data_IF_569979735865
#
_entry.id   IF_569979735865
#
_cell.length_a   1.000
_cell.length_b   1.000
_cell.length_c   1.000
_cell.angle_alpha   90.00
_cell.angle_beta   90.00
_cell.angle_gamma   90.00
#
_symmetry.space_group_name_H-M   'P 1'
#
loop_
_entity.id
_entity.type
_entity.pdbx_description
1 polymer ?
#
# COMPACT_ATOMS: atom_id res chain seq x y z
N UNK A 1 6.46 18.79 -12.53
CA UNK A 1 5.83 17.83 -11.83
C UNK A 1 6.22 16.89 -12.54
N UNK A 2 6.92 15.95 -11.36
CA UNK A 2 7.02 15.00 -11.86
C UNK A 2 5.74 13.50 -12.15
N UNK A 3 5.10 13.58 -12.66
CA UNK A 3 4.51 12.19 -12.77
C UNK A 3 4.71 11.41 -13.29
N UNK A 4 4.27 10.47 -12.31
CA UNK A 4 4.79 9.02 -11.81
C UNK A 4 3.97 8.75 -13.04
N UNK A 5 4.51 7.57 -13.69
CA UNK A 5 3.49 6.68 -14.93
C UNK A 5 2.98 5.50 -14.46
N UNK A 6 3.17 5.29 -13.24
CA UNK A 6 3.14 4.14 -12.33
C UNK A 6 1.81 3.99 -12.03
N UNK A 7 0.90 5.35 -11.65
CA UNK A 7 -0.36 5.44 -11.56
C UNK A 7 -1.08 5.05 -12.43
N UNK A 8 -1.10 5.44 -13.57
CA UNK A 8 -1.78 5.35 -14.95
C UNK A 8 -1.96 3.43 -15.20
N UNK A 9 -0.65 2.71 -14.92
CA UNK A 9 -0.38 1.42 -15.35
C UNK A 9 -1.05 0.60 -14.51
N UNK A 10 -2.17 1.32 -13.57
CA UNK A 10 -2.69 0.29 -12.54
C UNK A 10 -4.14 -0.39 -13.22
N UNK A 11 -4.29 -1.56 -12.69
CA UNK A 11 -5.65 -2.14 -13.28
C UNK A 11 -7.17 -1.24 -12.62
N UNK A 12 -7.93 -1.39 -14.03
CA UNK A 12 -9.36 -0.84 -13.60
C UNK A 12 -10.03 -2.18 -13.99
N UNK A 13 -11.01 -2.45 -13.04
CA UNK A 13 -11.62 -1.92 -11.52
C UNK A 13 -10.22 -2.30 -10.66
N UNK A 14 -9.96 -1.12 -9.92
CA UNK A 14 -9.51 -1.53 -8.36
C UNK A 14 -9.59 -2.60 -7.26
N UNK A 15 -8.61 -3.57 -7.52
CA UNK A 15 -8.70 -4.88 -6.70
C UNK A 15 -9.25 -4.63 -5.38
N UNK A 16 -9.97 -5.53 -4.81
CA UNK A 16 -10.55 -5.76 -3.58
C UNK A 16 -9.59 -5.75 -2.74
N UNK A 17 -9.49 -5.21 -1.17
CA UNK A 17 -8.48 -5.63 -0.43
C UNK A 17 -8.48 -7.15 0.17
N UNK A 18 -7.49 -7.53 0.14
CA UNK A 18 -7.64 -9.35 0.63
C UNK A 18 -7.91 -9.58 1.90
N UNK A 19 -7.57 -8.62 2.90
CA UNK A 19 -7.37 -8.23 4.31
C UNK A 19 -8.37 -6.96 4.41
N UNK A 20 -8.74 -7.05 5.79
CA UNK A 20 -9.33 -5.91 6.19
C UNK A 20 -8.44 -4.93 7.28
N UNK A 21 -7.05 -5.70 7.68
CA UNK A 21 -5.95 -5.02 8.05
C UNK A 21 -4.45 -5.66 7.52
N UNK A 22 -3.63 -5.56 8.07
CA UNK A 22 -2.19 -6.09 8.03
C UNK A 22 -2.26 -7.42 8.25
N UNK A 23 -2.20 -8.49 7.93
CA UNK A 23 -2.21 -9.64 7.83
C UNK A 23 -0.82 -10.26 9.08
N UNK A 24 0.09 -9.78 8.34
CA UNK A 24 1.69 -9.75 9.49
C UNK A 24 1.38 -8.91 10.59
N UNK A 25 0.85 -8.07 10.61
CA UNK A 25 0.52 -7.33 12.13
C UNK A 25 -0.43 -8.19 12.83
N UNK A 26 -1.10 -8.57 12.66
CA UNK A 26 -2.07 -9.32 13.38
C UNK A 26 -1.42 -10.92 13.85
N UNK A 27 -0.68 -11.36 12.75
CA UNK A 27 -0.25 -12.35 13.59
C UNK A 27 0.64 -12.35 14.46
N UNK A 28 1.84 -10.98 14.15
CA UNK A 28 2.82 -10.33 15.28
C UNK A 28 2.03 -10.13 16.74
N UNK A 29 0.60 -9.81 16.77
CA UNK A 29 -0.25 -9.51 18.06
C UNK A 29 0.05 -7.21 17.92
N UNK A 30 0.65 -7.29 16.97
CA UNK A 30 1.00 -5.60 16.93
C UNK A 30 0.02 -4.97 16.20
N UNK A 31 -0.44 -3.64 16.43
CA UNK A 31 -1.54 -2.89 16.07
C UNK A 31 -0.89 -1.93 14.46
N UNK A 32 -1.26 -2.03 13.52
CA UNK A 32 -0.53 -0.90 12.52
C UNK A 32 -0.88 0.53 12.94
N UNK A 33 -0.61 1.31 12.86
CA UNK A 33 -0.73 2.85 12.99
C UNK A 33 -1.32 3.51 12.00
N UNK A 34 -1.35 2.80 10.57
CA UNK A 34 -1.98 3.17 9.43
C UNK A 34 -1.74 2.04 8.61
N UNK A 35 -2.81 1.68 7.27
CA UNK A 35 -3.20 0.83 6.38
C UNK A 35 -2.40 1.21 4.77
N UNK A 36 -2.12 0.72 4.42
CA UNK A 36 -1.86 0.85 3.15
C UNK A 36 -2.29 -0.44 2.29
N UNK A 37 -3.20 -0.18 1.02
CA UNK A 37 -3.90 -1.40 0.26
C UNK A 37 -2.97 -0.80 -0.85
N UNK A 38 -2.35 -1.78 -1.60
CA UNK A 38 -1.92 -2.48 -2.74
C UNK A 38 -2.94 -1.89 -3.97
N UNK A 39 -2.49 -1.46 -5.46
CA UNK A 39 -3.73 -0.83 -5.92
C UNK A 39 -3.38 -2.19 -7.37
N UNK A 40 -2.37 -2.70 -7.21
CA UNK A 40 -1.84 -3.95 -8.23
C UNK A 40 -2.36 -5.67 -7.59
N UNK A 41 -2.52 -6.26 -6.85
CA UNK A 41 -2.89 -7.06 -6.18
C UNK A 41 -3.94 -7.08 -5.44
N UNK A 42 -4.02 -6.09 -4.46
CA UNK A 42 -5.40 -5.74 -2.88
C UNK A 42 -4.60 -6.01 -1.68
N UNK A 43 -3.34 -6.28 -1.87
CA UNK A 43 -2.62 -6.47 -0.55
C UNK A 43 -2.94 -5.42 0.35
N UNK A 44 -3.14 -5.92 1.73
CA UNK A 44 -3.04 -4.81 2.77
C UNK A 44 -2.17 -4.96 4.03
N UNK A 45 -1.12 -3.64 3.78
CA UNK A 45 -0.09 -3.35 4.45
C UNK A 45 0.22 -2.45 5.47
N UNK A 46 1.07 -2.74 6.62
CA UNK A 46 1.32 -1.22 7.03
C UNK A 46 2.53 -0.62 6.74
N UNK A 47 2.07 0.87 7.49
CA UNK A 47 2.52 2.16 6.57
C UNK A 47 4.46 1.88 7.23
N UNK A 48 5.12 2.49 6.75
CA UNK A 48 6.56 2.97 6.52
C UNK A 48 7.08 2.94 8.22
N UNK A 49 5.96 3.82 8.82
CA UNK A 49 5.98 4.58 10.58
C UNK A 49 5.83 3.60 11.08
N UNK A 50 5.06 2.55 11.03
CA UNK A 50 4.99 1.04 11.60
C UNK A 50 6.13 0.28 11.99
N UNK A 51 6.53 -0.01 13.15
CA UNK A 51 8.08 -0.68 13.29
C UNK A 51 8.11 -2.04 12.31
N UNK A 52 7.53 -2.45 11.60
CA UNK A 52 7.19 -3.74 10.83
C UNK A 52 7.42 -2.99 9.56
N UNK A 53 7.09 -1.86 8.99
CA UNK A 53 7.11 -1.75 7.37
C UNK A 53 6.66 -2.65 6.33
N UNK A 54 5.27 -3.42 6.67
CA UNK A 54 5.15 -4.16 5.98
C UNK A 54 4.22 -3.85 4.65
N UNK A 55 4.26 -2.83 4.38
CA UNK A 55 4.19 -2.14 2.71
C UNK A 55 5.22 -2.07 2.27
N UNK A 56 6.07 -1.53 2.92
CA UNK A 56 7.62 -1.69 1.66
C UNK A 56 8.36 -2.67 1.81
N UNK A 57 7.86 -4.12 2.63
CA UNK A 57 8.47 -5.22 2.34
C UNK A 57 7.75 -5.68 1.05
N UNK A 58 6.30 -5.57 0.96
CA UNK A 58 6.02 -6.41 0.17
C UNK A 58 5.71 -5.30 -1.32
N UNK A 59 6.53 -4.03 -1.40
CA UNK A 59 7.02 -4.06 -2.46
C UNK A 59 8.40 -4.26 -2.98
N UNK A 60 9.42 -4.71 -1.81
CA UNK A 60 10.13 -5.26 -2.28
C UNK A 60 10.26 -6.47 -2.84
N UNK A 61 9.26 -7.40 -2.12
CA UNK A 61 9.16 -8.84 -2.46
C UNK A 61 8.49 -8.85 -3.95
N UNK A 62 7.27 -8.19 -4.22
CA UNK A 62 6.80 -7.95 -5.59
C UNK A 62 6.64 -6.84 -6.65
N UNK A 63 7.56 -5.70 -5.88
CA UNK A 63 7.71 -4.70 -7.25
C UNK A 63 6.81 -3.96 -7.27
N UNK A 64 5.11 -3.89 -6.67
CA UNK A 64 4.37 -3.33 -7.03
C UNK A 64 4.40 -1.74 -6.58
N UNK A 65 4.31 -0.94 -7.84
CA UNK A 65 5.16 0.63 -7.49
C UNK A 65 3.89 1.56 -6.52
N UNK A 66 2.69 1.09 -6.59
CA UNK A 66 1.52 1.95 -6.11
C UNK A 66 0.91 1.27 -5.04
N UNK A 67 0.41 1.95 -4.00
CA UNK A 67 -0.66 1.94 -2.55
C UNK A 67 -1.34 2.92 -2.70
N UNK A 68 -2.55 2.81 -1.97
CA UNK A 68 -3.36 3.70 -1.59
C UNK A 68 -3.31 3.64 0.20
N UNK A 69 -3.71 4.78 0.74
CA UNK A 69 -4.22 4.11 1.77
C UNK A 69 -5.06 3.87 2.16
N UNK A 70 -5.49 2.87 3.15
CA UNK A 70 -7.12 2.32 3.61
C UNK A 70 -7.27 2.88 4.88
N UNK A 71 -7.33 4.17 4.83
CA UNK A 71 -7.48 4.50 6.00
C UNK A 71 -8.85 5.27 5.36
N UNK A 72 -10.37 5.06 6.64
CA UNK A 72 -11.60 6.00 6.15
C UNK A 72 -11.52 7.53 6.43
N UNK A 73 -11.65 8.13 4.84
CA UNK A 73 -11.82 9.22 4.55
C UNK A 73 -10.65 9.55 3.76
N UNK A 74 -9.65 8.78 3.75
CA UNK A 74 -8.79 9.58 2.67
C UNK A 74 -8.48 8.20 1.46
N UNK A 75 -7.68 8.86 0.42
CA UNK A 75 -8.14 7.84 -0.60
C UNK A 75 -6.78 8.57 -1.98
N UNK A 76 -5.67 8.83 -0.85
CA UNK A 76 -4.45 9.34 -1.83
C UNK A 76 -3.50 8.20 -2.16
N UNK A 77 -2.97 8.16 -2.93
CA UNK A 77 -2.02 7.46 -3.50
C UNK A 77 -0.34 7.66 -3.22
N UNK A 78 0.46 6.72 -3.13
CA UNK A 78 1.62 6.77 -2.90
C UNK A 78 2.94 6.04 -4.05
N UNK A 79 3.41 6.62 -4.80
CA UNK A 79 4.48 5.50 -5.36
C UNK A 79 5.79 5.05 -4.88
N UNK A 80 5.76 4.16 -4.39
CA UNK A 80 7.32 3.60 -3.52
C UNK A 80 8.22 3.78 -4.91
N UNK A 81 8.23 3.79 -6.09
CA UNK A 81 9.37 4.01 -7.11
C UNK A 81 9.61 5.56 -7.29
N UNK A 82 8.93 6.05 -7.49
CA UNK A 82 9.29 7.84 -7.46
C UNK A 82 9.06 8.70 -6.34
N UNK A 83 8.63 7.75 -5.31
CA UNK A 83 8.69 8.51 -3.68
C UNK A 83 8.26 9.85 -3.87
N UNK A 84 7.08 9.80 -4.35
CA UNK A 84 5.70 10.94 -4.81
C UNK A 84 4.45 10.42 -4.44
N UNK A 85 3.12 11.05 -4.11
CA UNK A 85 1.88 11.31 -3.86
C UNK A 85 1.56 11.49 -5.28
N UNK A 86 0.61 10.38 -5.66
CA UNK A 86 0.19 10.44 -6.92
C UNK A 86 -1.86 10.35 -7.12
#
# INVERSE_FOLDING_TARGET
>A
MKQCTHAGALPLPEPEPLDGTCPECLALGTHPVQLRKCLICGYVGCCDTSPNRHATKHFDETGHPVMRTFEPGESWRWCFVDHVLV
#
